data_IF_132630166828
#
_entry.id   IF_132630166828
#
_cell.length_a   1.000
_cell.length_b   1.000
_cell.length_c   1.000
_cell.angle_alpha   90.00
_cell.angle_beta   90.00
_cell.angle_gamma   90.00
#
_symmetry.space_group_name_H-M   'P 1'
#
loop_
_entity.id
_entity.type
_entity.pdbx_description
1 polymer ?
#
# COMPACT_ATOMS: atom_id res chain seq x y z
N UNK A 1 14.74 -93.26 60.29
CA UNK A 1 13.43 -93.26 61.00
C UNK A 1 12.62 -92.02 60.49
N UNK A 2 11.66 -91.87 59.79
CA UNK A 2 10.16 -92.32 59.81
C UNK A 2 9.74 -91.98 57.86
N UNK A 3 9.44 -93.21 57.22
CA UNK A 3 8.17 -93.83 57.80
C UNK A 3 6.85 -92.60 56.95
N UNK A 4 6.32 -92.86 56.10
CA UNK A 4 5.07 -92.78 55.24
C UNK A 4 4.37 -91.67 55.19
N UNK A 5 3.04 -90.77 54.25
CA UNK A 5 2.54 -91.18 53.17
C UNK A 5 1.23 -90.48 52.70
N UNK A 6 1.70 -90.44 51.80
CA UNK A 6 0.42 -89.94 50.39
C UNK A 6 -1.23 -90.27 51.05
N UNK A 7 -1.94 -89.35 50.77
CA UNK A 7 -3.30 -89.76 50.53
C UNK A 7 -3.69 -88.90 48.88
N UNK A 8 -4.68 -89.54 47.95
CA UNK A 8 -4.60 -89.40 46.99
C UNK A 8 -6.13 -89.01 46.31
N UNK A 9 -6.80 -88.57 44.92
CA UNK A 9 -7.42 -88.86 44.41
C UNK A 9 -7.63 -87.79 43.13
N UNK A 10 -7.24 -88.18 41.69
CA UNK A 10 -8.27 -88.88 40.56
C UNK A 10 -8.95 -87.71 40.30
N UNK A 11 -9.23 -87.32 38.80
CA UNK A 11 -9.53 -88.30 37.52
C UNK A 11 -9.37 -87.11 36.47
N UNK A 12 -8.71 -87.59 34.86
CA UNK A 12 -9.05 -88.18 33.79
C UNK A 12 -9.68 -87.46 33.26
N UNK A 13 -8.67 -86.79 31.77
CA UNK A 13 -9.08 -87.35 30.86
C UNK A 13 -9.73 -87.35 30.02
N UNK A 14 -9.97 -87.24 28.80
CA UNK A 14 -9.20 -87.56 27.75
C UNK A 14 -9.88 -86.63 25.95
N UNK A 15 -8.76 -87.16 25.36
CA UNK A 15 -9.15 -87.10 23.47
C UNK A 15 -8.74 -86.21 22.73
N UNK A 16 -7.66 -85.71 22.07
CA UNK A 16 -6.98 -86.85 21.06
C UNK A 16 -6.54 -86.30 20.08
N UNK A 17 -5.34 -86.82 19.36
CA UNK A 17 -4.43 -86.56 18.18
C UNK A 17 -4.72 -87.29 17.05
N UNK A 18 -3.94 -87.30 16.04
CA UNK A 18 -3.50 -86.35 15.17
C UNK A 18 -3.77 -86.83 13.19
N UNK A 19 -2.76 -85.64 12.58
CA UNK A 19 -2.61 -86.17 11.25
C UNK A 19 -2.88 -85.27 9.88
N UNK A 20 -1.93 -84.60 9.30
CA UNK A 20 -1.98 -84.67 7.88
C UNK A 20 -2.84 -84.77 6.58
N UNK A 21 -3.02 -83.58 6.12
CA UNK A 21 -2.64 -83.43 4.21
C UNK A 21 -3.52 -82.90 3.24
N UNK A 22 -3.25 -81.75 2.67
CA UNK A 22 -3.77 -81.38 1.42
C UNK A 22 -4.99 -80.37 1.70
N UNK A 23 -4.78 -78.91 0.83
CA UNK A 23 -4.92 -78.66 -0.19
C UNK A 23 -4.97 -77.27 -0.84
N UNK A 24 -4.20 -76.76 -1.65
CA UNK A 24 -4.04 -75.27 -1.95
C UNK A 24 -5.11 -74.17 -1.79
N UNK A 25 -4.66 -72.79 -1.59
CA UNK A 25 -4.47 -71.75 -1.69
C UNK A 25 -4.03 -70.62 -1.04
N UNK A 26 -3.52 -69.74 -1.91
CA UNK A 26 -1.93 -69.01 -1.92
C UNK A 26 -2.38 -67.16 -1.92
N UNK A 27 -1.78 -66.78 -0.95
CA UNK A 27 -1.66 -65.43 -0.95
C UNK A 27 -2.62 -64.24 -0.72
N UNK A 28 -2.33 -62.52 -0.03
CA UNK A 28 -0.97 -62.09 -0.34
C UNK A 28 -0.99 -61.25 0.91
N UNK A 29 0.25 -60.95 1.37
CA UNK A 29 0.90 -59.75 2.07
C UNK A 29 1.02 -58.89 1.34
N UNK A 30 0.39 -57.70 1.19
CA UNK A 30 0.73 -56.34 0.64
C UNK A 30 1.82 -56.14 0.32
N UNK A 31 2.50 -56.01 -0.33
CA UNK A 31 3.98 -55.81 -1.00
C UNK A 31 4.50 -54.06 -0.17
N UNK A 32 5.42 -53.97 0.69
CA UNK A 32 5.35 -52.59 1.01
C UNK A 32 5.47 -51.44 0.00
N UNK A 33 5.67 -51.79 -1.10
CA UNK A 33 5.32 -50.84 -2.39
C UNK A 33 3.80 -50.11 -2.42
N UNK A 34 2.64 -50.92 -2.06
CA UNK A 34 1.38 -50.34 -2.00
C UNK A 34 1.45 -49.20 -1.30
N UNK A 35 2.01 -49.76 0.13
CA UNK A 35 2.03 -48.48 1.53
C UNK A 35 3.25 -47.62 1.16
N UNK A 36 4.11 -47.69 0.65
CA UNK A 36 5.51 -46.71 0.32
C UNK A 36 5.05 -45.65 -0.97
N UNK A 37 3.94 -46.46 -1.74
CA UNK A 37 3.19 -45.20 -2.91
C UNK A 37 2.36 -44.29 -2.48
N UNK A 38 1.63 -45.04 -1.42
CA UNK A 38 0.79 -44.25 -1.04
C UNK A 38 1.13 -43.21 -0.03
N UNK A 39 2.04 -43.57 0.59
CA UNK A 39 2.65 -42.35 1.30
C UNK A 39 3.44 -41.35 0.30
N UNK A 40 3.72 -41.65 -0.64
CA UNK A 40 4.39 -40.87 -1.57
C UNK A 40 3.67 -39.99 -2.43
N UNK A 41 2.29 -40.64 -2.56
CA UNK A 41 1.17 -40.10 -3.55
C UNK A 41 0.32 -38.86 -2.38
N UNK A 42 0.35 -39.54 -0.85
CA UNK A 42 -0.03 -38.40 0.19
C UNK A 42 0.56 -37.40 -0.21
N UNK A 43 2.37 -37.39 0.20
CA UNK A 43 3.23 -36.20 0.65
C UNK A 43 3.27 -35.58 -1.06
N UNK A 44 3.11 -35.70 -2.27
CA UNK A 44 2.76 -35.18 -3.51
C UNK A 44 1.50 -34.84 -3.27
N UNK A 45 0.20 -34.68 -2.86
CA UNK A 45 -0.83 -34.50 -2.34
C UNK A 45 -0.85 -33.36 -1.59
N UNK A 46 0.06 -33.52 -0.44
CA UNK A 46 0.33 -32.05 0.16
C UNK A 46 1.05 -30.81 -0.23
N UNK A 47 2.28 -31.72 -0.83
CA UNK A 47 2.93 -30.28 -1.73
C UNK A 47 1.42 -29.88 -2.63
N UNK A 48 0.87 -30.55 -3.45
CA UNK A 48 0.29 -29.85 -4.56
C UNK A 48 -0.80 -29.09 -3.51
N UNK A 49 -1.31 -29.63 -2.45
CA UNK A 49 -2.18 -28.46 -1.69
C UNK A 49 -2.14 -28.19 -1.18
N UNK A 50 -0.53 -27.65 -0.39
CA UNK A 50 0.31 -26.49 -0.08
C UNK A 50 0.41 -25.75 -1.52
N UNK A 51 1.26 -25.97 -2.53
CA UNK A 51 1.08 -25.02 -3.71
C UNK A 51 0.15 -24.51 -4.59
N UNK A 52 -1.53 -25.33 -3.92
CA UNK A 52 -2.83 -24.89 -4.64
C UNK A 52 -3.57 -24.05 -3.99
N UNK A 53 -3.36 -24.09 -2.41
CA UNK A 53 -4.08 -23.03 -2.09
C UNK A 53 -3.39 -21.79 -2.41
N UNK A 54 -4.18 -21.00 -2.52
CA UNK A 54 -4.05 -19.57 -3.26
C UNK A 54 -2.67 -18.98 -3.09
N UNK A 55 -1.89 -18.14 -4.36
CA UNK A 55 -0.27 -18.24 -4.47
C UNK A 55 -0.72 -16.72 -3.43
N UNK A 56 -0.39 -16.23 -2.51
CA UNK A 56 0.14 -15.36 -1.41
C UNK A 56 1.20 -15.53 -1.93
N UNK A 57 2.07 -15.09 -3.24
CA UNK A 57 3.57 -14.93 -3.30
C UNK A 57 3.35 -13.66 -2.95
N UNK A 58 4.15 -13.17 -1.46
CA UNK A 58 4.36 -11.83 -1.18
C UNK A 58 5.89 -11.50 -1.99
N UNK A 59 5.52 -10.90 -3.21
CA UNK A 59 6.19 -9.87 -4.18
C UNK A 59 5.83 -8.94 -3.53
N UNK A 60 6.60 -7.78 -2.79
CA UNK A 60 6.31 -7.10 -2.57
C UNK A 60 6.94 -5.80 -3.60
N UNK A 61 5.83 -6.74 -4.92
CA UNK A 61 5.47 -5.62 -5.62
C UNK A 61 4.17 -4.90 -5.01
N UNK A 62 4.28 -3.30 -5.05
CA UNK A 62 3.68 -2.61 -4.45
C UNK A 62 2.54 -2.50 -5.86
N UNK A 63 1.28 -2.96 -5.48
CA UNK A 63 0.53 -2.95 -6.24
C UNK A 63 0.03 -2.01 -6.46
N UNK A 64 0.58 -0.73 -6.73
CA UNK A 64 0.04 0.81 -7.07
C UNK A 64 -1.24 0.03 -8.23
N UNK A 65 -2.14 -0.27 -7.35
CA UNK A 65 -2.90 -0.51 -8.20
C UNK A 65 -3.56 0.75 -9.07
N UNK A 66 -3.03 0.67 -10.58
CA UNK A 66 -3.30 1.85 -11.00
C UNK A 66 -4.63 2.44 -11.04
N UNK A 67 -4.44 3.51 -10.27
CA UNK A 67 -5.68 4.07 -9.83
C UNK A 67 -6.13 5.25 -10.92
N UNK A 68 -6.81 4.39 -11.98
CA UNK A 68 -6.87 5.63 -12.85
C UNK A 68 -7.94 6.35 -12.98
N UNK A 69 -7.20 7.43 -12.58
CA UNK A 69 -7.08 9.01 -11.97
C UNK A 69 -7.14 9.14 -10.79
N UNK A 70 -5.73 9.18 -10.00
CA UNK A 70 -5.46 10.09 -9.22
C UNK A 70 -4.02 10.40 -9.12
N UNK A 71 -4.14 11.71 -9.02
CA UNK A 71 -2.74 12.48 -8.93
C UNK A 71 -2.16 12.35 -8.04
N UNK A 72 -2.17 12.04 -6.55
CA UNK A 72 -1.21 11.16 -5.57
C UNK A 72 -0.55 10.01 -6.13
N UNK A 73 -0.84 9.19 -7.04
CA UNK A 73 0.34 8.08 -8.26
C UNK A 73 0.53 9.12 -9.01
N UNK A 74 0.72 10.55 -9.10
CA UNK A 74 1.58 10.85 -10.09
C UNK A 74 2.60 12.02 -9.19
N UNK A 75 1.99 11.97 -7.97
CA UNK A 75 3.20 12.57 -7.41
C UNK A 75 4.61 11.97 -7.22
N UNK A 76 4.20 10.04 -6.78
CA UNK A 76 5.02 9.33 -6.78
C UNK A 76 5.78 8.90 -8.22
N UNK A 77 5.69 9.24 -9.28
CA UNK A 77 5.52 8.86 -10.60
C UNK A 77 6.65 10.14 -11.15
N UNK A 78 6.26 11.62 -10.50
CA UNK A 78 6.94 12.86 -10.36
C UNK A 78 7.92 13.48 -9.60
N UNK A 79 8.26 12.26 -8.64
CA UNK A 79 9.45 12.48 -7.67
C UNK A 79 10.84 12.52 -8.49
N UNK A 80 11.15 12.07 -8.77
CA UNK A 80 12.43 12.19 -9.46
C UNK A 80 12.58 12.97 -10.35
N UNK A 81 11.53 13.82 -11.05
CA UNK A 81 11.94 15.22 -11.78
C UNK A 81 11.59 16.51 -11.43
N UNK A 82 10.81 15.98 -10.09
CA UNK A 82 10.80 17.18 -8.96
C UNK A 82 12.09 17.63 -7.92
N UNK A 83 12.51 16.69 -7.68
CA UNK A 83 13.80 16.66 -7.23
C UNK A 83 15.28 17.07 -8.33
N UNK A 84 15.14 16.54 -9.57
CA UNK A 84 15.92 17.25 -10.48
C UNK A 84 15.76 18.86 -10.78
N UNK A 85 14.22 19.33 -10.62
CA UNK A 85 13.76 20.69 -10.88
C UNK A 85 14.11 21.23 -9.60
N UNK A 86 14.04 21.09 -8.24
CA UNK A 86 14.10 21.67 -7.13
C UNK A 86 15.73 21.65 -6.06
N UNK A 87 16.22 20.51 -6.69
CA UNK A 87 17.85 20.28 -5.87
C UNK A 87 17.30 20.37 -4.25
N UNK A 88 18.37 21.31 -4.04
CA UNK A 88 18.40 21.19 -2.57
C UNK A 88 17.63 22.10 -1.74
N UNK A 89 16.16 22.61 -2.84
CA UNK A 89 14.77 22.93 -2.19
C UNK A 89 14.60 21.69 -2.05
N UNK A 90 14.47 20.97 -2.35
CA UNK A 90 13.77 19.49 -1.94
C UNK A 90 14.39 18.76 -0.91
N UNK A 91 14.62 19.36 0.27
CA UNK A 91 14.96 18.88 1.84
C UNK A 91 14.17 18.67 2.48
N UNK A 92 12.96 19.56 2.61
CA UNK A 92 12.16 19.35 3.57
C UNK A 92 10.72 19.33 2.86
N UNK A 93 9.86 18.57 2.94
CA UNK A 93 8.73 18.28 1.91
C UNK A 93 8.00 17.68 2.83
N UNK A 94 6.41 18.81 2.66
CA UNK A 94 5.33 18.55 2.81
C UNK A 94 4.41 17.94 2.09
N UNK A 95 3.76 16.88 2.00
CA UNK A 95 2.54 16.42 1.11
C UNK A 95 1.19 16.61 1.47
N UNK A 96 0.07 16.92 0.66
CA UNK A 96 -0.76 17.43 1.57
C UNK A 96 -1.77 16.80 0.34
N UNK A 97 -2.52 15.70 0.58
CA UNK A 97 -3.99 14.87 0.14
C UNK A 97 -4.24 13.62 0.93
N UNK A 98 -5.24 13.10 0.04
CA UNK A 98 -4.78 11.34 0.31
C UNK A 98 -3.74 10.79 -0.07
N UNK A 99 -3.33 9.74 0.89
CA UNK A 99 -2.46 8.69 0.96
C UNK A 99 -1.27 9.65 1.57
N UNK A 100 -1.65 10.31 2.31
CA UNK A 100 -0.07 11.24 2.40
C UNK A 100 0.67 10.08 2.95
N UNK A 101 0.03 9.56 3.72
CA UNK A 101 1.28 8.33 4.41
C UNK A 101 2.33 7.82 3.84
N UNK A 102 1.65 7.09 2.47
CA UNK A 102 2.19 6.20 1.48
C UNK A 102 3.15 7.08 0.95
N UNK A 103 2.82 9.00 0.45
CA UNK A 103 4.02 9.52 -0.08
C UNK A 103 5.25 10.02 1.14
N UNK A 104 4.52 10.04 2.01
CA UNK A 104 5.77 10.40 3.10
C UNK A 104 6.38 9.50 3.92
N UNK A 105 6.43 7.61 3.51
CA UNK A 105 6.61 6.43 3.80
C UNK A 105 7.73 6.16 2.91
N UNK A 106 7.51 6.50 1.63
CA UNK A 106 8.37 6.38 0.45
C UNK A 106 9.42 7.82 -0.09
N UNK A 107 9.08 8.87 0.44
CA UNK A 107 10.14 9.77 1.20
C UNK A 107 11.00 9.32 1.84
N UNK A 108 10.41 8.77 3.00
CA UNK A 108 11.56 8.83 4.43
C UNK A 108 12.79 7.33 3.68
N UNK A 109 12.06 6.48 3.10
CA UNK A 109 12.86 4.98 2.87
C UNK A 109 14.16 5.61 1.82
N UNK A 110 13.87 7.09 1.26
CA UNK A 110 15.30 7.33 0.72
C UNK A 110 16.42 7.83 1.27
N UNK A 111 16.03 8.30 2.30
CA UNK A 111 17.05 8.96 3.79
C UNK A 111 17.70 10.37 3.11
N UNK A 112 17.31 11.04 1.96
CA UNK A 112 17.88 12.23 1.38
C UNK A 112 17.12 13.40 1.87
N UNK A 113 15.80 13.24 2.21
CA UNK A 113 14.69 14.18 2.37
C UNK A 113 14.01 14.09 3.58
N UNK A 114 14.01 15.23 4.45
CA UNK A 114 13.08 14.90 5.62
C UNK A 114 11.16 15.28 4.87
N UNK A 115 10.65 14.16 5.11
CA UNK A 115 8.97 14.25 5.15
C UNK A 115 8.19 14.32 5.84
N UNK A 116 6.87 15.39 5.83
CA UNK A 116 5.82 15.46 6.61
C UNK A 116 4.29 15.12 5.53
N UNK A 117 3.35 14.69 6.27
CA UNK A 117 1.97 14.73 5.55
C UNK A 117 0.80 15.33 6.26
N UNK A 118 -0.06 16.16 5.32
CA UNK A 118 -1.14 16.52 6.18
C UNK A 118 -2.35 15.50 5.65
N UNK A 119 -2.92 14.49 6.03
CA UNK A 119 -3.87 13.73 5.47
C UNK A 119 -5.58 14.53 6.01
N UNK A 120 -5.91 15.42 5.01
CA UNK A 120 -7.72 16.08 5.31
C UNK A 120 -8.56 15.17 6.03
N UNK A 121 -8.61 13.95 5.65
CA UNK A 121 -9.20 12.87 6.25
C UNK A 121 -9.27 11.69 7.16
N UNK A 122 -10.15 11.58 7.67
CA UNK A 122 -10.19 11.03 9.01
C UNK A 122 -9.43 9.39 8.19
N UNK A 123 -9.06 8.49 9.08
CA UNK A 123 -8.51 6.95 8.60
C UNK A 123 -9.20 6.19 9.44
N UNK A 124 -10.42 5.93 9.46
CA UNK A 124 -10.97 4.94 10.05
C UNK A 124 -10.26 3.18 9.80
N UNK A 125 -9.92 3.33 8.22
CA UNK A 125 -9.50 1.89 7.98
C UNK A 125 -7.98 1.59 7.56
N UNK A 126 -7.32 2.76 8.47
CA UNK A 126 -5.48 2.56 7.93
C UNK A 126 -5.25 1.54 8.68
N UNK A 127 -3.85 1.12 7.85
CA UNK A 127 -2.69 0.35 7.84
C UNK A 127 -1.95 1.11 8.91
N UNK A 128 -1.37 -0.30 10.05
CA UNK A 128 -0.66 0.29 11.10
C UNK A 128 0.39 0.87 10.70
N UNK A 129 0.82 0.86 9.71
CA UNK A 129 2.26 1.74 9.16
C UNK A 129 1.95 3.24 9.06
N UNK A 130 0.61 3.63 8.60
CA UNK A 130 -0.24 4.82 8.60
C UNK A 130 0.32 5.47 10.08
N UNK A 131 -0.81 4.60 10.79
CA UNK A 131 -0.75 5.06 12.38
C UNK A 131 0.32 4.96 13.00
N UNK A 132 1.52 4.17 12.83
CA UNK A 132 2.87 4.79 13.22
C UNK A 132 3.24 5.97 12.94
N UNK A 133 3.35 6.58 11.82
CA UNK A 133 3.58 7.67 11.03
C UNK A 133 2.54 9.04 11.75
N UNK A 134 1.43 8.59 12.21
CA UNK A 134 0.41 9.53 12.34
C UNK A 134 1.37 9.46 14.28
N UNK A 135 1.15 8.48 14.70
CA UNK A 135 1.55 8.66 16.30
C UNK A 135 3.23 9.43 16.29
N UNK A 136 4.06 9.20 15.13
CA UNK A 136 5.62 9.54 15.47
C UNK A 136 5.38 11.28 15.05
N UNK A 137 4.25 11.65 14.33
CA UNK A 137 4.13 13.20 13.91
C UNK A 137 4.53 13.61 12.58
N UNK A 138 4.80 12.56 12.19
CA UNK A 138 5.43 12.60 10.59
C UNK A 138 3.98 13.00 9.78
N UNK A 139 2.85 12.55 10.19
CA UNK A 139 1.89 12.46 9.47
C UNK A 139 0.51 13.66 10.24
N UNK A 140 0.28 14.70 9.81
CA UNK A 140 -0.75 14.90 10.88
C UNK A 140 -2.60 15.11 10.59
N UNK A 141 -3.37 14.74 10.81
CA UNK A 141 -4.58 14.44 10.56
C UNK A 141 -5.44 15.75 10.97
N UNK A 142 -5.44 16.54 9.71
CA UNK A 142 -6.25 18.42 9.61
C UNK A 142 -6.51 18.52 8.41
N UNK A 143 -8.17 18.65 8.54
CA UNK A 143 -9.07 19.37 7.34
C UNK A 143 -8.60 20.67 7.05
N UNK A 144 -7.94 20.98 5.49
CA UNK A 144 -7.14 21.42 4.75
C UNK A 144 -8.03 23.08 4.67
N UNK A 145 -9.42 22.89 4.32
CA UNK A 145 -10.05 24.41 4.97
C UNK A 145 -10.06 25.00 6.05
N UNK A 146 -9.32 24.61 6.87
CA UNK A 146 -9.02 25.41 8.25
C UNK A 146 -7.34 25.54 7.96
N UNK A 147 -6.66 26.60 8.83
CA UNK A 147 -4.99 26.52 8.66
C UNK A 147 -4.56 25.57 8.91
N UNK A 148 -3.19 25.40 8.33
CA UNK A 148 -2.31 24.03 8.41
C UNK A 148 -1.51 24.14 9.74
N UNK A 149 -1.21 23.34 10.57
CA UNK A 149 -1.47 23.37 12.13
C UNK A 149 0.83 23.71 11.82
N UNK A 150 1.18 24.81 11.01
CA UNK A 150 2.50 24.59 10.62
C UNK A 150 2.82 26.39 10.91
N UNK A 151 3.58 26.92 10.91
CA UNK A 151 4.22 28.01 10.58
C UNK A 151 4.91 28.39 9.95
N UNK A 152 4.81 29.75 9.34
CA UNK A 152 5.26 29.85 8.25
C UNK A 152 6.38 29.58 7.54
N UNK A 153 6.86 29.26 6.46
CA UNK A 153 8.10 28.54 5.94
C UNK A 153 8.99 27.79 6.90
N UNK A 154 8.02 26.38 6.68
CA UNK A 154 8.08 25.50 7.70
C UNK A 154 8.61 24.10 6.71
N UNK A 155 8.56 24.46 5.51
CA UNK A 155 8.88 23.61 4.74
C UNK A 155 9.42 24.03 3.25
N UNK A 156 10.33 23.73 2.49
CA UNK A 156 10.99 24.45 1.48
C UNK A 156 9.90 23.99 0.08
N UNK A 157 9.80 22.66 0.39
CA UNK A 157 8.73 22.59 -0.94
C UNK A 157 7.47 21.91 -0.27
N UNK A 158 6.24 22.62 -0.78
CA UNK A 158 4.55 21.46 -0.14
C UNK A 158 4.29 20.98 -1.77
N UNK A 159 3.85 19.59 -1.62
CA UNK A 159 3.20 19.51 -2.51
C UNK A 159 2.31 19.15 -2.23
N UNK A 160 0.57 19.44 -3.39
CA UNK A 160 -0.35 18.99 -3.15
C UNK A 160 -0.98 18.30 -4.06
N UNK A 161 -1.76 17.35 -3.78
CA UNK A 161 -2.20 15.82 -4.64
C UNK A 161 -3.89 15.92 -4.32
N UNK A 162 -4.60 15.81 -5.14
CA UNK A 162 -6.36 15.38 -5.12
C UNK A 162 -6.86 16.02 -3.84
N UNK A 163 -6.42 16.99 -3.54
CA UNK A 163 -7.51 17.70 -2.29
C UNK A 163 -8.14 18.62 -2.75
N UNK A 164 -7.35 19.90 -3.60
CA UNK A 164 -8.20 20.82 -3.90
C UNK A 164 -9.80 20.88 -4.83
N UNK A 165 -9.71 19.92 -5.78
CA UNK A 165 -10.68 19.71 -6.71
C UNK A 165 -11.93 19.57 -5.76
N UNK A 166 -12.09 19.11 -4.17
CA UNK A 166 -13.12 19.03 -3.49
C UNK A 166 -12.73 20.09 -2.60
N UNK A 167 -12.66 21.26 -3.22
CA UNK A 167 -12.67 22.95 -2.53
C UNK A 167 -13.47 23.25 -3.31
N UNK A 168 -14.80 23.84 -2.70
CA UNK A 168 -15.15 25.28 -3.09
C UNK A 168 -14.88 26.18 -3.30
N UNK A 169 -15.06 27.60 -4.25
CA UNK A 169 -13.93 28.70 -4.26
C UNK A 169 -13.97 29.64 -2.97
N UNK A 170 -14.92 29.36 -2.04
CA UNK A 170 -14.53 29.90 -0.82
C UNK A 170 -13.36 29.48 0.34
N UNK A 171 -13.33 27.69 -0.03
CA UNK A 171 -12.42 27.15 0.75
C UNK A 171 -11.04 27.51 -0.05
N UNK A 172 -10.65 27.29 -1.46
CA UNK A 172 -9.72 27.41 -2.57
C UNK A 172 -9.02 29.04 -1.98
N UNK A 173 -9.97 29.69 -1.80
CA UNK A 173 -9.38 31.34 -1.46
C UNK A 173 -8.81 31.64 0.12
N UNK A 174 -9.03 30.90 1.18
CA UNK A 174 -8.64 30.25 2.22
C UNK A 174 -7.32 29.29 2.49
N UNK A 175 -7.55 28.14 1.36
CA UNK A 175 -6.41 26.63 1.12
C UNK A 175 -5.19 27.36 0.80
N UNK A 176 -5.25 28.07 0.16
CA UNK A 176 -4.34 28.35 -1.20
C UNK A 176 -3.01 29.31 -0.45
N UNK A 177 -3.66 30.38 -0.15
CA UNK A 177 -2.41 31.14 0.85
C UNK A 177 -1.95 30.75 1.84
N UNK A 178 -2.67 29.49 2.27
CA UNK A 178 -2.06 29.01 3.71
C UNK A 178 -1.12 28.14 3.09
N UNK A 179 -1.29 26.93 2.06
CA UNK A 179 -0.53 26.03 1.61
C UNK A 179 0.89 26.83 1.31
N UNK A 180 0.77 28.12 0.75
CA UNK A 180 2.21 28.88 0.13
C UNK A 180 2.65 29.28 1.10
N UNK A 181 2.16 29.72 2.63
CA UNK A 181 2.48 30.33 3.88
C UNK A 181 3.41 29.62 4.44
N UNK A 182 3.39 28.27 4.20
CA UNK A 182 3.84 27.16 5.13
C UNK A 182 5.18 26.52 4.15
N UNK A 183 5.40 27.20 3.36
CA UNK A 183 6.23 26.84 1.74
C UNK A 183 7.04 28.22 1.51
N UNK A 184 9.02 27.76 1.72
CA UNK A 184 9.83 28.51 1.54
C UNK A 184 10.05 28.91 0.21
N UNK A 185 10.08 27.69 -0.49
CA UNK A 185 10.80 27.74 -2.18
C UNK A 185 10.00 27.09 -3.21
N UNK A 186 8.63 26.63 -3.14
CA UNK A 186 7.99 26.29 -4.00
C UNK A 186 6.62 25.38 -3.28
N UNK A 187 5.34 25.84 -4.12
CA UNK A 187 4.34 25.23 -4.14
C UNK A 187 4.09 23.93 -5.48
N UNK A 188 4.22 23.60 -5.06
CA UNK A 188 3.62 21.69 -6.53
C UNK A 188 2.18 21.56 -6.31
N UNK A 189 0.92 21.55 -7.30
CA UNK A 189 0.25 21.45 -6.72
C UNK A 189 -0.17 20.40 -8.19
N UNK A 190 -0.86 18.82 -8.00
CA UNK A 190 -1.05 18.32 -8.66
C UNK A 190 -2.86 18.04 -8.84
N UNK A 191 -3.24 18.75 -9.87
CA UNK A 191 -4.96 18.47 -9.79
C UNK A 191 -5.19 17.53 -11.78
N UNK A 192 -6.68 16.99 -10.87
CA UNK A 192 -7.06 15.86 -11.96
C UNK A 192 -7.82 16.83 -13.74
N UNK A 193 -6.95 16.32 -14.42
CA UNK A 193 -7.48 17.30 -15.96
C UNK A 193 -9.32 16.75 -16.36
N UNK A 194 -9.66 17.30 -16.49
CA UNK A 194 -11.05 17.83 -16.88
C UNK A 194 -11.02 16.94 -18.18
N UNK A 195 -11.81 15.12 -18.56
CA UNK A 195 -12.05 14.35 -19.53
C UNK A 195 -10.96 13.39 -19.68
N UNK A 196 -9.92 13.66 -18.77
CA UNK A 196 -9.31 12.12 -18.61
C UNK A 196 -9.11 11.56 -17.15
N UNK A 197 -9.84 12.51 -16.31
CA UNK A 197 -9.96 11.76 -14.73
C UNK A 197 -11.48 11.72 -14.65
N UNK A 198 -12.36 10.55 -13.65
CA UNK A 198 -13.75 10.34 -13.63
C UNK A 198 -13.64 11.15 -12.47
N UNK A 199 -14.30 11.77 -12.16
CA UNK A 199 -14.74 11.75 -10.67
C UNK A 199 -15.30 10.61 -9.53
N UNK A 200 -14.03 10.04 -8.72
CA UNK A 200 -14.89 8.84 -8.16
C UNK A 200 -16.03 9.11 -7.33
N UNK A 201 -17.19 8.25 -7.88
CA UNK A 201 -18.16 8.63 -6.94
C UNK A 201 -18.17 7.79 -5.44
N UNK A 202 -17.09 6.99 -5.45
CA UNK A 202 -17.06 6.00 -4.51
C UNK A 202 -16.51 7.15 -3.82
N UNK A 203 -15.60 8.24 -3.51
CA UNK A 203 -14.98 9.20 -3.36
C UNK A 203 -16.14 10.07 -1.88
N UNK A 204 -17.03 9.95 -2.97
CA UNK A 204 -18.29 11.15 -2.20
C UNK A 204 -18.26 10.90 -1.08
N UNK A 205 -18.21 9.80 0.10
CA UNK A 205 -18.38 9.39 1.61
C UNK A 205 -17.49 10.56 2.27
N UNK A 206 -15.95 10.26 1.46
CA UNK A 206 -14.74 11.20 1.98
C UNK A 206 -14.82 12.26 1.76
N UNK A 207 -15.53 13.27 0.82
CA UNK A 207 -15.24 14.37 0.50
C UNK A 207 -16.70 15.36 1.07
N UNK A 208 -17.49 14.45 0.68
CA UNK A 208 -18.66 15.35 0.90
C UNK A 208 -19.23 15.75 0.34
N UNK A 209 -18.37 15.63 -1.54
CA UNK A 209 -19.32 16.64 -2.55
C UNK A 209 -18.20 16.13 -3.84
N UNK A 210 -18.96 15.76 -5.10
CA UNK A 210 -17.94 15.50 -6.08
C UNK A 210 -16.73 15.97 -6.71
N UNK A 211 -15.71 15.92 -6.90
CA UNK A 211 -14.39 16.28 -7.31
C UNK A 211 -14.84 17.13 -8.31
N UNK A 212 -14.61 18.69 -8.44
CA UNK A 212 -15.03 19.66 -9.74
C UNK A 212 -13.41 19.75 -10.38
N UNK A 213 -13.52 18.98 -11.00
CA UNK A 213 -12.53 18.99 -11.63
C UNK A 213 -12.17 20.50 -12.69
N UNK A 214 -10.83 20.97 -13.04
CA UNK A 214 -10.99 22.34 -13.62
C UNK A 214 -9.96 22.49 -15.03
N UNK A 215 -10.47 23.07 -15.55
CA UNK A 215 -8.80 23.25 -16.66
C UNK A 215 -8.01 24.20 -16.33
N UNK A 216 -6.82 23.73 -17.36
CA UNK A 216 -5.62 24.62 -16.72
C UNK A 216 -5.58 26.13 -16.97
N UNK A 217 -6.30 26.50 -17.78
CA UNK A 217 -6.10 27.73 -18.18
C UNK A 217 -7.37 28.23 -16.79
N UNK A 218 -8.12 27.45 -16.54
CA UNK A 218 -9.33 27.86 -14.74
C UNK A 218 -7.83 27.82 -13.61
N UNK A 219 -7.24 27.18 -13.36
CA UNK A 219 -6.50 27.11 -12.57
C UNK A 219 -5.65 27.93 -12.29
N UNK A 220 -4.81 28.18 -13.90
CA UNK A 220 -3.67 29.52 -14.26
C UNK A 220 -4.33 30.91 -13.60
N UNK A 221 -5.64 30.90 -14.34
CA UNK A 221 -6.38 32.04 -14.21
C UNK A 221 -6.84 32.66 -12.21
N UNK A 222 -7.29 31.37 -11.34
CA UNK A 222 -7.09 31.23 -10.26
C UNK A 222 -6.08 31.44 -9.24
N UNK A 223 -5.52 30.90 -9.64
CA UNK A 223 -3.79 31.20 -8.76
C UNK A 223 -3.01 32.40 -9.22
N UNK A 224 -3.48 33.28 -10.17
CA UNK A 224 -3.11 34.76 -10.34
C UNK A 224 -3.62 35.57 -9.58
N UNK A 225 -5.57 35.52 -9.65
CA UNK A 225 -6.09 36.37 -8.72
C UNK A 225 -5.92 35.72 -7.13
N UNK A 226 -5.58 34.96 -6.80
CA UNK A 226 -5.04 34.60 -5.41
C UNK A 226 -3.43 34.92 -5.04
N UNK A 227 -2.75 35.82 -6.18
CA UNK A 227 -1.84 36.16 -5.75
C UNK A 227 -0.06 35.24 -6.07
N UNK A 228 -0.71 33.85 -6.77
CA UNK A 228 0.59 33.04 -6.72
C UNK A 228 0.79 32.90 -8.26
N UNK A 229 2.21 33.26 -8.47
CA UNK A 229 2.66 33.30 -9.75
C UNK A 229 3.07 31.97 -9.85
N UNK A 230 3.69 31.58 -11.66
CA UNK A 230 4.28 30.50 -11.94
C UNK A 230 5.67 30.55 -11.41
N UNK A 231 6.36 29.50 -10.76
CA UNK A 231 7.97 29.12 -10.55
C UNK A 231 8.54 28.86 -11.69
N UNK A 232 8.72 29.87 -12.16
CA UNK A 232 9.41 29.31 -14.09
C UNK A 232 10.81 28.87 -13.84
N UNK A 233 11.79 28.95 -12.97
CA UNK A 233 13.11 28.66 -12.51
C UNK A 233 13.18 26.49 -12.81
N UNK A 234 12.26 25.89 -11.50
CA UNK A 234 11.99 24.78 -11.47
C UNK A 234 10.84 24.09 -12.19
N UNK A 235 10.18 24.81 -12.78
CA UNK A 235 9.01 24.87 -14.37
C UNK A 235 9.98 24.26 -15.25
N UNK A 236 10.75 25.24 -15.69
CA UNK A 236 11.39 24.61 -16.70
C UNK A 236 12.76 24.20 -16.56
N UNK A 237 13.12 23.82 -15.84
CA UNK A 237 14.04 22.24 -15.34
C UNK A 237 13.25 21.38 -15.43
N UNK A 238 11.67 21.11 -14.64
CA UNK A 238 11.17 19.90 -14.36
C UNK A 238 10.69 19.73 -16.05
N UNK A 239 10.14 20.53 -17.16
CA UNK A 239 10.34 20.93 -18.54
C UNK A 239 11.29 19.50 -19.15
N UNK A 240 12.85 20.18 -18.76
CA UNK A 240 13.64 19.73 -19.45
C UNK A 240 14.52 18.34 -18.79
N UNK A 241 12.88 17.70 -17.42
CA UNK A 241 13.73 16.70 -17.42
C UNK A 241 12.44 15.80 -17.79
N UNK A 242 11.33 16.18 -17.96
CA UNK A 242 10.42 15.28 -18.55
C UNK A 242 10.63 15.21 -19.85
N UNK A 243 10.63 15.80 -20.85
CA UNK A 243 11.23 15.78 -22.30
C UNK A 243 12.26 14.86 -22.39
N UNK A 244 13.13 14.83 -21.84
CA UNK A 244 14.47 13.65 -22.03
C UNK A 244 13.96 12.56 -21.46
N UNK A 245 12.78 12.23 -20.99
CA UNK A 245 12.65 10.57 -20.52
C UNK A 245 10.88 10.27 -20.89
N UNK A 246 10.39 10.80 -22.12
CA UNK A 246 9.12 10.66 -22.67
C UNK A 246 8.22 11.03 -21.83
N UNK A 247 8.20 11.58 -20.18
CA UNK A 247 7.33 11.37 -18.91
C UNK A 247 5.96 12.55 -19.81
N UNK A 248 4.84 12.15 -19.61
CA UNK A 248 3.43 12.40 -19.87
C UNK A 248 2.49 11.81 -18.75
N UNK A 249 2.50 13.64 -17.39
CA UNK A 249 1.68 13.29 -16.74
C UNK A 249 -0.16 12.91 -16.91
N UNK A 250 -0.69 12.45 -16.17
CA UNK A 250 -2.26 11.91 -16.07
C UNK A 250 -2.93 13.21 -15.43
N UNK A 251 -1.99 13.83 -14.60
CA UNK A 251 -2.53 15.48 -14.04
C UNK A 251 -2.06 16.42 -14.84
N UNK A 252 -3.39 17.58 -14.37
CA UNK A 252 -2.12 19.06 -14.38
C UNK A 252 -0.77 19.28 -13.10
N UNK A 253 0.45 19.69 -13.73
CA UNK A 253 0.92 20.25 -12.68
C UNK A 253 1.41 21.59 -12.68
N UNK A 254 1.33 22.16 -11.26
CA UNK A 254 1.60 23.34 -11.89
C UNK A 254 2.87 23.94 -10.65
N UNK A 255 3.90 24.55 -10.85
CA UNK A 255 4.98 24.88 -10.23
C UNK A 255 4.74 26.38 -9.56
N UNK A 256 4.57 26.59 -8.68
CA UNK A 256 4.05 27.68 -8.00
C UNK A 256 4.77 28.94 -6.67
N UNK A 257 4.54 29.80 -6.84
CA UNK A 257 5.57 31.05 -5.95
C UNK A 257 4.52 32.12 -5.49
N UNK A 258 4.50 32.24 -4.31
CA UNK A 258 4.54 34.10 -3.36
C UNK A 258 5.15 35.12 -4.10
#
# INVERSE_FOLDING_TARGET
MSRRSVNPSRRVSDGGLPSVGGLFHHKSRSPPVLTIALVVLGVILLIAYFNSGSGVTVTSREAVSRSEGSCTSEVMRALPYLKKAYGTAMQKVLHVGPDSCTVVSNLLKEGKVEAWGVEPYDLEDTDSSCKSLVRKGFVRMSDIKFPLPYRSDSFNLVVVSDALDYLTPRYLNKTLPDLARVSTDGLVIFAGNPGQQKPKVSELPKFGRPAKLRSSSWWTRYFVQTGLTENEGPLKKFEEATSKNEYKPDCQIFHLST
#
